data_IF_828947380351
#
_entry.id   IF_828947380351
#
_cell.length_a   1.000
_cell.length_b   1.000
_cell.length_c   1.000
_cell.angle_alpha   90.00
_cell.angle_beta   90.00
_cell.angle_gamma   90.00
#
_symmetry.space_group_name_H-M   'P 1'
#
loop_
_entity.id
_entity.type
_entity.pdbx_description
1 polymer ?
#
# COMPACT_ATOMS: atom_id res chain seq x y z
N UNK A 1 20.24 41.36 -42.21
CA UNK A 1 18.74 41.19 -42.07
C UNK A 1 19.15 39.59 -40.94
N UNK A 2 19.60 38.66 -41.95
CA UNK A 2 19.17 37.21 -40.85
C UNK A 2 20.25 37.34 -39.79
N UNK A 3 21.49 37.75 -39.73
CA UNK A 3 22.90 38.07 -38.85
C UNK A 3 21.97 39.00 -37.78
N UNK A 4 21.40 39.76 -37.82
CA UNK A 4 20.66 41.03 -37.01
C UNK A 4 19.67 39.97 -35.97
N UNK A 5 18.88 39.34 -36.58
CA UNK A 5 18.04 38.56 -35.94
C UNK A 5 18.28 36.89 -35.09
N UNK A 6 19.81 36.88 -35.69
CA UNK A 6 20.06 35.76 -34.76
C UNK A 6 21.09 36.43 -33.55
N UNK A 7 21.38 37.21 -33.48
CA UNK A 7 21.93 38.63 -32.60
C UNK A 7 20.76 38.79 -31.58
N UNK A 8 20.03 39.09 -31.77
CA UNK A 8 18.53 39.19 -30.94
C UNK A 8 18.10 37.69 -30.15
N UNK A 9 17.65 36.94 -31.32
CA UNK A 9 17.55 35.83 -30.74
C UNK A 9 18.12 35.39 -29.39
N UNK A 10 19.70 35.40 -29.81
CA UNK A 10 20.64 34.98 -29.14
C UNK A 10 21.24 36.11 -27.66
N UNK A 11 20.77 37.17 -27.96
CA UNK A 11 20.72 38.26 -26.87
C UNK A 11 19.36 37.74 -25.90
N UNK A 12 18.45 37.58 -26.77
CA UNK A 12 17.57 37.00 -25.76
C UNK A 12 16.99 35.91 -25.03
N UNK A 13 17.65 34.98 -25.65
CA UNK A 13 17.96 33.72 -25.06
C UNK A 13 19.18 33.59 -23.77
N UNK A 14 20.08 34.46 -23.97
CA UNK A 14 21.20 34.93 -22.97
C UNK A 14 20.36 36.43 -21.83
N UNK A 15 19.36 36.74 -21.86
CA UNK A 15 18.72 37.73 -20.89
C UNK A 15 17.64 36.82 -20.47
N UNK A 16 16.84 35.61 -21.42
CA UNK A 16 16.49 35.01 -20.44
C UNK A 16 17.18 33.71 -19.57
N UNK A 17 18.69 33.43 -19.73
CA UNK A 17 19.39 32.90 -18.83
C UNK A 17 19.50 33.51 -17.92
N UNK A 18 19.49 34.89 -17.83
CA UNK A 18 20.27 35.96 -17.35
C UNK A 18 19.71 35.98 -15.79
N UNK A 19 18.23 35.62 -16.25
CA UNK A 19 17.39 35.96 -14.87
C UNK A 19 17.69 35.20 -13.50
N UNK A 20 17.48 35.92 -12.39
CA UNK A 20 17.82 34.91 -11.35
C UNK A 20 17.32 33.64 -10.65
N UNK A 21 18.57 32.65 -11.42
CA UNK A 21 18.24 31.52 -11.00
C UNK A 21 17.31 31.08 -10.08
N UNK A 22 16.12 30.70 -10.12
CA UNK A 22 15.32 29.97 -9.27
C UNK A 22 16.48 28.78 -8.44
N UNK A 23 17.30 29.13 -7.54
CA UNK A 23 17.86 28.05 -6.88
C UNK A 23 16.87 27.29 -5.89
N UNK A 24 16.46 26.31 -6.56
CA UNK A 24 15.97 24.87 -5.39
C UNK A 24 16.58 24.59 -4.52
N UNK A 25 17.66 25.65 -3.52
CA UNK A 25 18.26 24.84 -2.53
C UNK A 25 16.97 25.30 -1.21
N UNK A 26 16.84 23.55 -0.68
CA UNK A 26 15.72 23.19 0.23
C UNK A 26 16.23 23.90 1.29
N UNK A 27 17.42 24.32 1.56
CA UNK A 27 17.78 25.16 3.19
C UNK A 27 16.97 26.01 3.08
N UNK A 28 17.68 26.86 1.93
CA UNK A 28 17.20 28.94 2.01
C UNK A 28 15.32 28.71 1.66
N UNK A 29 14.59 27.63 1.31
CA UNK A 29 13.28 27.44 0.86
C UNK A 29 12.97 27.34 2.20
N UNK A 30 13.42 26.31 3.15
CA UNK A 30 12.59 26.10 4.47
C UNK A 30 12.98 26.95 5.41
N UNK A 31 14.33 28.35 5.20
CA UNK A 31 14.03 29.09 5.88
C UNK A 31 13.31 30.43 5.62
N UNK A 32 12.83 30.48 4.84
CA UNK A 32 11.87 31.80 4.50
C UNK A 32 10.60 31.42 4.08
N UNK A 33 10.34 29.69 4.38
CA UNK A 33 8.93 29.93 4.72
C UNK A 33 8.28 30.48 6.07
N UNK A 34 6.95 30.59 5.81
CA UNK A 34 6.48 30.44 7.17
C UNK A 34 5.88 29.60 8.42
N UNK A 35 5.56 29.90 9.49
CA UNK A 35 5.20 28.64 10.30
C UNK A 35 4.50 27.71 9.83
N UNK A 36 3.42 28.36 9.17
CA UNK A 36 2.28 27.38 9.39
C UNK A 36 2.45 26.76 7.60
N UNK A 37 3.57 27.41 6.26
CA UNK A 37 4.33 26.25 5.46
C UNK A 37 4.85 25.16 5.92
N UNK A 38 5.93 25.83 7.20
CA UNK A 38 6.69 24.75 7.81
C UNK A 38 5.93 23.24 8.37
N UNK A 39 4.59 23.84 9.15
CA UNK A 39 4.23 22.47 9.76
C UNK A 39 3.15 21.93 8.79
N UNK A 40 3.17 22.22 7.16
CA UNK A 40 2.54 21.49 5.97
C UNK A 40 2.81 20.80 5.84
N UNK A 41 4.25 21.36 4.97
CA UNK A 41 5.63 20.60 4.40
C UNK A 41 6.50 19.44 5.45
N UNK A 42 5.84 19.93 7.20
CA UNK A 42 6.40 18.54 8.39
C UNK A 42 5.24 17.64 8.18
N UNK A 43 3.89 18.17 7.90
CA UNK A 43 2.91 17.17 7.78
C UNK A 43 3.14 16.21 7.02
N UNK A 44 3.37 16.64 6.14
CA UNK A 44 3.59 15.75 4.77
C UNK A 44 4.76 14.62 4.64
N UNK A 45 6.11 15.14 4.88
CA UNK A 45 7.47 14.16 5.68
C UNK A 45 6.64 13.08 6.53
N UNK A 46 6.01 13.50 7.14
CA UNK A 46 5.26 12.55 8.24
C UNK A 46 4.49 11.71 7.49
N UNK A 47 3.82 11.69 6.93
CA UNK A 47 2.62 10.97 6.10
C UNK A 47 3.81 10.15 5.13
N UNK A 48 4.74 10.81 4.30
CA UNK A 48 5.85 10.23 3.24
C UNK A 48 6.23 9.30 3.97
N UNK A 49 7.14 9.26 5.62
CA UNK A 49 7.73 8.49 6.37
C UNK A 49 6.78 7.52 6.85
N UNK A 50 5.72 7.61 7.46
CA UNK A 50 4.74 6.38 7.49
C UNK A 50 4.01 5.53 6.14
N UNK A 51 3.82 5.85 5.20
CA UNK A 51 3.94 5.37 3.67
C UNK A 51 5.04 4.51 3.53
N UNK A 52 6.18 5.01 3.26
CA UNK A 52 7.39 3.61 3.25
C UNK A 52 7.67 2.59 4.03
N UNK A 53 7.20 3.33 5.70
CA UNK A 53 6.94 2.27 6.33
C UNK A 53 5.88 0.78 6.27
N UNK A 54 5.01 1.61 5.98
CA UNK A 54 4.13 0.68 5.37
C UNK A 54 3.78 0.03 4.17
N UNK A 55 5.03 0.26 3.02
CA UNK A 55 5.20 0.13 2.00
C UNK A 55 6.11 -1.27 2.33
N UNK A 56 7.49 -0.77 2.86
CA UNK A 56 8.33 -1.99 3.06
C UNK A 56 7.67 -3.10 4.21
N UNK A 57 6.89 -2.67 5.19
CA UNK A 57 6.05 -3.47 5.81
C UNK A 57 5.13 -4.39 5.18
N UNK A 58 4.35 -4.11 4.07
CA UNK A 58 3.50 -4.85 2.96
C UNK A 58 4.66 -5.55 1.65
N UNK A 59 5.21 -5.08 1.72
CA UNK A 59 5.97 -5.77 0.96
C UNK A 59 7.01 -7.31 1.09
N UNK A 60 7.43 -6.90 2.66
CA UNK A 60 7.88 -8.09 3.52
C UNK A 60 6.71 -9.42 3.70
N UNK A 61 5.81 -8.58 3.90
CA UNK A 61 4.42 -9.55 4.57
C UNK A 61 4.10 -10.43 2.93
N UNK A 62 3.76 -9.78 2.14
CA UNK A 62 3.53 -10.74 1.00
C UNK A 62 4.68 -11.38 0.04
N UNK A 63 5.87 -11.12 -0.36
CA UNK A 63 6.63 -11.97 -0.19
C UNK A 63 6.79 -13.36 0.46
N UNK A 64 6.94 -13.23 1.90
CA UNK A 64 6.60 -14.14 2.51
C UNK A 64 5.51 -15.10 2.32
N UNK A 65 4.68 -14.67 2.50
CA UNK A 65 3.85 -15.30 2.22
C UNK A 65 3.54 -16.20 0.80
N UNK A 66 3.86 -15.47 -0.07
CA UNK A 66 4.08 -16.01 -1.51
C UNK A 66 5.40 -17.34 -1.35
N UNK A 67 6.48 -17.10 -0.64
CA UNK A 67 7.71 -17.48 -0.66
C UNK A 67 7.07 -18.70 -0.03
N UNK A 68 6.49 -19.01 1.39
CA UNK A 68 5.77 -19.84 1.82
C UNK A 68 4.70 -20.42 1.59
N UNK A 69 3.84 -19.88 0.99
CA UNK A 69 2.79 -20.82 0.16
C UNK A 69 3.30 -21.47 -0.55
N UNK A 70 4.07 -20.96 -1.90
CA UNK A 70 5.03 -21.90 -2.69
C UNK A 70 5.81 -23.38 -2.16
N UNK A 71 6.16 -23.31 -1.06
CA UNK A 71 7.21 -24.73 -0.73
C UNK A 71 5.72 -25.33 0.16
N UNK A 72 4.87 -24.79 0.59
CA UNK A 72 3.87 -25.54 1.41
C UNK A 72 2.54 -26.28 0.33
N UNK A 73 2.35 -25.82 -0.95
CA UNK A 73 1.42 -26.22 -1.36
C UNK A 73 1.81 -27.60 -1.97
N UNK A 74 3.17 -28.16 -2.53
CA UNK A 74 3.17 -29.30 -2.88
C UNK A 74 3.65 -30.06 -1.54
N UNK A 75 4.00 -30.06 -0.59
CA UNK A 75 4.31 -30.71 0.66
C UNK A 75 3.01 -30.99 1.24
N UNK A 76 2.07 -30.51 1.20
CA UNK A 76 0.41 -30.46 1.93
C UNK A 76 -0.20 -31.70 0.44
N UNK A 77 0.02 -31.42 -0.29
CA UNK A 77 -0.63 -31.98 -1.46
C UNK A 77 -0.14 -33.61 -1.16
N UNK A 78 1.40 -33.92 -0.93
CA UNK A 78 1.86 -34.97 -1.09
C UNK A 78 1.68 -36.06 0.43
N UNK A 79 1.14 -35.14 1.56
CA UNK A 79 0.68 -35.89 2.56
C UNK A 79 -1.01 -36.35 2.29
N UNK A 80 -1.81 -35.15 1.86
CA UNK A 80 -3.27 -35.11 1.78
C UNK A 80 -3.25 -37.07 0.69
N UNK A 81 -2.34 -36.67 -0.54
CA UNK A 81 -2.67 -38.03 -1.21
C UNK A 81 -2.15 -39.36 -0.73
N UNK A 82 -1.57 -39.37 0.46
CA UNK A 82 -1.35 -40.25 0.93
C UNK A 82 -2.20 -40.69 2.37
N UNK A 83 -3.20 -39.91 2.50
CA UNK A 83 -4.04 -40.19 3.19
C UNK A 83 -3.65 -39.10 4.74
N UNK A 84 -2.43 -39.11 4.92
CA UNK A 84 -2.15 -38.44 6.01
C UNK A 84 -2.40 -37.02 6.55
N UNK A 85 -3.54 -37.08 7.44
CA UNK A 85 -3.95 -35.93 7.54
C UNK A 85 -3.30 -35.37 9.28
N UNK A 86 -2.60 -36.03 9.70
CA UNK A 86 -1.57 -35.50 10.71
C UNK A 86 -0.56 -34.84 10.20
N UNK A 87 0.08 -35.08 9.61
CA UNK A 87 1.35 -34.87 8.88
C UNK A 87 1.12 -33.60 8.04
N UNK A 88 -0.25 -33.57 7.26
CA UNK A 88 -0.56 -32.79 6.49
C UNK A 88 -0.63 -31.14 7.37
N UNK A 89 -1.28 -31.58 8.63
CA UNK A 89 -1.50 -30.25 9.95
C UNK A 89 -0.07 -30.02 10.28
N UNK A 90 1.03 -31.16 10.53
CA UNK A 90 2.09 -30.45 11.11
C UNK A 90 2.92 -29.95 10.18
N UNK A 91 2.95 -30.25 8.70
CA UNK A 91 3.21 -29.59 7.86
C UNK A 91 2.62 -27.74 7.57
N UNK A 92 1.54 -27.44 7.83
CA UNK A 92 1.35 -26.28 8.02
C UNK A 92 1.75 -25.90 9.20
N UNK A 93 2.12 -26.18 9.76
CA UNK A 93 2.64 -25.38 11.61
C UNK A 93 3.86 -24.97 11.25
N UNK A 94 4.47 -25.54 10.01
CA UNK A 94 6.16 -25.10 9.91
C UNK A 94 5.90 -23.61 8.78
N UNK A 95 4.82 -23.81 8.24
CA UNK A 95 4.60 -22.62 6.75
C UNK A 95 3.67 -21.04 7.36
N UNK A 96 3.97 -21.00 8.76
CA UNK A 96 3.27 -20.02 9.41
C UNK A 96 2.90 -18.49 8.93
N UNK A 97 4.26 -18.00 7.81
CA UNK A 97 3.95 -16.99 7.32
C UNK A 97 2.53 -16.73 5.47
N UNK A 98 2.67 -18.59 5.40
CA UNK A 98 1.51 -18.69 4.40
C UNK A 98 0.14 -18.78 4.20
N UNK A 99 -0.32 -17.76 3.82
CA UNK A 99 -1.70 -17.57 3.61
C UNK A 99 -2.10 -18.98 3.54
N UNK A 100 -1.89 -19.93 2.33
CA UNK A 100 -2.67 -21.16 2.31
C UNK A 100 -2.60 -22.08 3.31
N UNK A 101 -1.39 -22.07 4.42
CA UNK A 101 -0.71 -23.00 5.09
C UNK A 101 -2.11 -22.47 6.43
N UNK A 102 -2.28 -21.34 6.56
CA UNK A 102 -3.70 -20.54 7.48
C UNK A 102 -4.58 -21.39 7.30
N UNK A 103 -4.80 -21.12 6.03
CA UNK A 103 -6.53 -21.20 5.36
C UNK A 103 -6.69 -23.23 6.08
N UNK A 104 -5.80 -23.75 5.09
CA UNK A 104 -6.04 -24.87 4.86
C UNK A 104 -5.73 -25.64 5.96
N UNK A 105 -5.34 -25.45 7.27
CA UNK A 105 -4.61 -25.81 8.40
C UNK A 105 -6.00 -25.63 9.52
N UNK A 106 -6.89 -24.92 9.54
CA UNK A 106 -7.75 -24.86 9.54
C UNK A 106 -9.41 -25.57 9.37
N UNK A 107 -9.34 -25.87 8.13
CA UNK A 107 -9.93 -26.67 7.32
C UNK A 107 -9.76 -27.85 8.02
N UNK A 108 -8.57 -28.53 7.69
CA UNK A 108 -7.99 -29.80 8.68
C UNK A 108 -8.49 -29.88 9.65
N UNK A 109 -7.90 -29.31 10.64
CA UNK A 109 -8.10 -29.28 12.45
C UNK A 109 -9.65 -29.61 12.55
N UNK A 110 -10.55 -28.89 11.71
CA UNK A 110 -11.68 -28.43 11.74
C UNK A 110 -12.51 -30.11 11.33
N UNK A 111 -12.03 -30.76 10.04
CA UNK A 111 -12.60 -31.91 9.98
C UNK A 111 -12.23 -32.99 10.67
N UNK A 112 -10.82 -33.39 11.07
CA UNK A 112 -10.40 -33.94 12.09
C UNK A 112 -11.38 -34.04 13.20
N UNK A 113 -11.51 -32.92 14.21
CA UNK A 113 -12.51 -33.21 15.31
C UNK A 113 -13.82 -33.37 15.47
N UNK A 114 -14.46 -33.36 14.21
CA UNK A 114 -15.48 -34.03 13.42
C UNK A 114 -15.62 -35.22 13.19
N UNK A 115 -14.73 -35.44 12.49
CA UNK A 115 -14.59 -36.83 12.05
C UNK A 115 -15.23 -38.21 12.84
N UNK A 116 -14.79 -38.30 14.23
CA UNK A 116 -14.63 -39.23 15.26
C UNK A 116 -16.13 -38.86 15.88
N UNK A 117 -16.89 -37.59 16.37
CA UNK A 117 -17.86 -37.16 16.80
C UNK A 117 -18.72 -36.76 16.44
N UNK A 118 -19.11 -37.05 14.94
CA UNK A 118 -20.12 -36.71 14.26
C UNK A 118 -21.04 -37.49 13.92
N UNK A 119 -22.45 -37.65 14.63
CA UNK A 119 -24.08 -38.65 14.06
C UNK A 119 -24.27 -37.83 13.14
N UNK A 120 -23.89 -36.98 12.50
CA UNK A 120 -24.69 -36.52 11.00
C UNK A 120 -23.73 -36.60 9.50
N UNK A 121 -24.22 -37.48 8.90
CA UNK A 121 -23.33 -37.08 8.20
C UNK A 121 -23.45 -36.53 6.92
N UNK A 122 -21.63 -35.75 7.14
CA UNK A 122 -21.75 -35.12 6.37
C UNK A 122 -21.34 -33.49 7.13
N UNK A 123 -21.71 -33.37 8.56
CA UNK A 123 -21.05 -32.67 8.99
C UNK A 123 -20.21 -31.82 9.22
N UNK A 124 -19.00 -32.93 9.22
CA UNK A 124 -17.51 -32.62 9.46
C UNK A 124 -17.19 -31.77 7.86
N UNK A 125 -17.87 -32.06 6.85
CA UNK A 125 -17.50 -30.93 5.58
C UNK A 125 -17.98 -30.15 6.09
N UNK A 126 -19.50 -29.75 6.25
CA UNK A 126 -19.60 -28.53 6.65
C UNK A 126 -18.84 -27.77 7.79
N UNK A 127 -19.03 -27.93 8.75
CA UNK A 127 -17.55 -27.41 9.79
C UNK A 127 -16.83 -27.02 9.60
N UNK A 128 -15.91 -28.05 8.49
CA UNK A 128 -14.77 -27.49 8.06
C UNK A 128 -15.08 -26.34 6.89
N UNK A 129 -16.01 -26.53 5.77
CA UNK A 129 -16.33 -25.29 5.12
C UNK A 129 -16.17 -24.12 5.90
N UNK A 130 -16.97 -23.87 7.15
CA UNK A 130 -16.98 -22.58 7.55
C UNK A 130 -16.00 -22.38 8.34
N UNK A 131 -15.10 -23.14 8.80
CA UNK A 131 -14.05 -23.45 9.03
C UNK A 131 -12.89 -22.31 8.15
N UNK A 132 -12.68 -23.05 6.91
CA UNK A 132 -12.33 -22.22 6.03
C UNK A 132 -12.63 -20.87 5.59
N UNK A 133 -13.90 -20.59 5.28
CA UNK A 133 -14.20 -19.52 5.37
C UNK A 133 -14.05 -18.67 5.98
N UNK A 134 -14.03 -18.70 7.24
CA UNK A 134 -13.59 -17.88 8.49
C UNK A 134 -12.34 -17.37 8.45
N UNK A 135 -11.20 -18.58 8.25
CA UNK A 135 -9.90 -18.34 8.40
C UNK A 135 -9.35 -17.70 7.12
N UNK A 136 -10.11 -17.84 5.89
CA UNK A 136 -10.08 -17.30 4.56
C UNK A 136 -10.07 -15.62 4.83
N UNK A 137 -11.14 -15.06 5.55
CA UNK A 137 -11.67 -13.74 6.03
C UNK A 137 -10.98 -12.95 7.37
N UNK A 138 -10.17 -14.09 7.96
CA UNK A 138 -8.94 -13.20 8.94
C UNK A 138 -7.51 -12.91 8.09
N UNK A 139 -7.34 -14.11 7.76
CA UNK A 139 -5.93 -14.01 6.67
C UNK A 139 -6.36 -12.82 5.52
N UNK A 140 -7.56 -12.45 4.96
CA UNK A 140 -8.01 -11.37 4.23
C UNK A 140 -7.67 -10.11 4.94
N UNK A 141 -7.96 -9.82 6.01
CA UNK A 141 -7.91 -8.97 7.16
C UNK A 141 -6.37 -8.66 7.68
N UNK A 142 -5.95 -9.70 7.55
CA UNK A 142 -4.64 -9.46 8.30
C UNK A 142 -3.52 -9.08 7.11
N UNK A 143 -3.45 -9.28 5.41
CA UNK A 143 -3.04 -8.94 4.41
C UNK A 143 -2.93 -7.49 4.21
N UNK A 144 -4.55 -7.25 4.21
CA UNK A 144 -5.38 -6.06 4.23
C UNK A 144 -4.71 -4.72 5.03
N UNK A 145 -4.09 -4.92 6.18
CA UNK A 145 -3.87 -4.27 7.27
C UNK A 145 -2.92 -3.29 6.77
N UNK A 146 -3.03 -2.05 7.09
CA UNK A 146 -2.03 -0.92 6.57
C UNK A 146 -1.87 -0.38 4.70
N UNK A 147 -2.89 -1.11 4.00
CA UNK A 147 -2.81 -1.09 2.73
C UNK A 147 -4.05 0.41 2.23
N UNK A 148 -4.70 0.44 3.47
CA UNK A 148 -6.20 1.26 3.59
C UNK A 148 -5.70 2.44 3.74
N UNK A 149 -4.19 2.23 4.95
CA UNK A 149 -3.57 3.64 5.07
C UNK A 149 -2.86 4.47 3.89
N UNK A 150 -2.46 3.65 2.48
CA UNK A 150 -1.96 3.77 1.92
C UNK A 150 -2.54 4.73 0.58
N UNK A 151 -4.09 4.10 0.97
CA UNK A 151 -5.38 4.96 0.18
C UNK A 151 -5.33 6.30 0.28
N UNK A 152 -5.59 6.04 1.93
CA UNK A 152 -5.76 7.80 2.87
C UNK A 152 -4.70 8.51 2.55
N UNK A 153 -3.75 8.02 2.45
CA UNK A 153 -2.37 9.49 2.39
C UNK A 153 -1.91 9.88 0.86
N UNK A 154 -2.24 8.87 0.20
CA UNK A 154 -2.59 9.19 -1.23
C UNK A 154 -3.74 9.72 -1.85
N UNK A 155 -4.60 10.04 -1.17
CA UNK A 155 -6.05 11.21 -1.29
C UNK A 155 -6.28 12.21 -0.84
N UNK A 156 -5.57 12.69 0.38
CA UNK A 156 -5.19 13.50 1.43
C UNK A 156 -3.90 14.09 1.33
N UNK A 157 -2.79 13.84 0.62
CA UNK A 157 -1.73 14.53 0.55
C UNK A 157 -1.79 15.38 -0.55
N UNK A 158 -2.26 15.32 -1.55
CA UNK A 158 -2.42 16.58 -2.24
C UNK A 158 -3.45 17.30 -1.86
N UNK A 159 -4.37 17.38 -1.11
CA UNK A 159 -5.61 18.43 -0.44
C UNK A 159 -4.38 19.16 0.67
N UNK A 160 -3.74 18.60 1.57
CA UNK A 160 -2.64 19.16 2.86
C UNK A 160 -1.92 20.11 1.92
N UNK A 161 -1.11 19.79 0.54
CA UNK A 161 -0.55 20.83 0.06
C UNK A 161 -1.12 21.72 -0.44
N UNK A 162 -2.50 21.74 -1.21
CA UNK A 162 -2.87 22.50 -2.09
C UNK A 162 -3.70 23.66 -0.44
N UNK A 163 -4.04 22.86 0.31
CA UNK A 163 -4.18 23.62 1.62
C UNK A 163 -3.36 24.76 2.27
N UNK A 164 -1.49 24.10 1.78
CA UNK A 164 -0.51 25.17 2.08
C UNK A 164 -0.59 26.25 0.92
N UNK A 165 -0.48 25.79 -0.25
CA UNK A 165 -0.94 27.07 -1.46
C UNK A 165 -1.63 28.27 -0.87
N UNK A 166 -2.87 27.80 -0.61
CA UNK A 166 -4.10 28.78 -0.48
C UNK A 166 -3.37 29.60 1.26
N UNK A 167 -2.81 29.10 1.75
CA UNK A 167 -1.73 30.14 3.04
C UNK A 167 -0.98 30.46 2.49
N UNK A 168 0.17 30.05 1.74
CA UNK A 168 1.11 30.67 0.82
C UNK A 168 0.40 32.41 0.45
N UNK A 169 -0.17 32.07 -0.52
CA UNK A 169 -0.71 33.27 -1.34
C UNK A 169 -1.28 34.02 0.09
N UNK A 170 -2.39 33.67 0.29
CA UNK A 170 -2.54 34.55 1.57
C UNK A 170 -1.63 35.41 2.15
N UNK A 171 -0.57 35.06 2.58
CA UNK A 171 0.47 35.89 3.12
C UNK A 171 1.61 36.65 1.99
N UNK A 172 1.13 36.10 1.06
CA UNK A 172 2.43 37.12 0.15
C UNK A 172 1.03 38.24 -0.20
N UNK A 173 0.04 38.01 -0.10
CA UNK A 173 -1.09 39.37 -0.42
C UNK A 173 -1.12 40.23 1.13
N UNK A 174 -0.94 39.58 1.93
CA UNK A 174 -0.88 40.40 3.90
C UNK A 174 0.17 41.00 3.45
N UNK A 175 1.51 40.47 3.02
CA UNK A 175 2.71 41.21 2.86
C UNK A 175 2.87 42.57 2.06
N UNK A 176 2.11 42.71 0.85
CA UNK A 176 2.03 43.67 -0.10
C UNK A 176 0.79 44.96 0.67
N UNK A 177 0.12 44.55 1.17
CA UNK A 177 -0.76 45.41 2.35
C UNK A 177 -0.14 46.21 3.85
N UNK A 178 0.64 45.27 4.21
CA UNK A 178 1.65 45.61 5.32
C UNK A 178 2.47 46.62 4.84
N UNK A 179 3.35 46.69 3.95
CA UNK A 179 4.37 47.16 3.21
C UNK A 179 4.19 48.09 2.84
N UNK A 180 4.23 49.34 2.23
CA UNK A 180 4.22 50.46 0.98
C UNK A 180 4.81 50.09 0.23
N UNK A 181 5.71 49.20 0.29
CA UNK A 181 7.11 49.34 -0.93
C UNK A 181 7.55 47.67 -0.76
N UNK A 182 6.54 46.47 -0.25
CA UNK A 182 7.12 45.19 -0.30
C UNK A 182 6.63 45.11 -2.01
N UNK A 183 7.66 45.21 -2.83
CA UNK A 183 7.63 45.15 -4.27
C UNK A 183 7.47 43.37 -4.53
N UNK A 184 7.24 43.23 -5.54
CA UNK A 184 7.02 41.88 -6.33
C UNK A 184 8.18 40.76 -5.99
N UNK A 185 8.85 41.18 -5.29
CA UNK A 185 9.97 39.92 -4.94
C UNK A 185 9.03 39.37 -3.51
N UNK A 186 8.55 40.21 -2.68
CA UNK A 186 8.03 39.32 -1.32
C UNK A 186 6.82 38.31 -1.70
N UNK A 187 5.77 39.17 -3.14
CA UNK A 187 5.08 38.31 -3.83
C UNK A 187 5.17 37.16 -4.28
N UNK A 188 6.10 37.22 -5.17
CA UNK A 188 6.72 36.03 -5.66
C UNK A 188 7.59 34.78 -4.38
N UNK A 189 8.18 35.29 -4.04
CA UNK A 189 8.80 34.24 -2.70
C UNK A 189 7.41 33.83 -1.66
N UNK A 190 6.20 34.46 -1.93
CA UNK A 190 5.36 33.25 -1.32
C UNK A 190 4.35 33.02 -2.31
N UNK A 191 4.41 32.72 -3.58
CA UNK A 191 3.62 31.98 -4.24
C UNK A 191 4.72 30.90 -5.14
N UNK A 192 6.42 31.17 -4.58
CA UNK A 192 7.22 29.82 -4.61
C UNK A 192 7.18 29.06 -3.13
N UNK A 193 6.83 29.61 -2.48
CA UNK A 193 6.86 28.82 -1.51
C UNK A 193 5.32 27.96 -1.37
N UNK A 194 4.30 28.46 -1.83
CA UNK A 194 2.84 28.24 -2.06
C UNK A 194 3.06 26.83 -3.10
N UNK A 195 3.66 26.98 -4.32
CA UNK A 195 3.83 26.17 -5.33
C UNK A 195 4.58 24.69 -5.05
N UNK A 196 5.35 25.15 -3.81
CA UNK A 196 6.86 23.82 -3.51
C UNK A 196 5.66 23.07 -2.63
N UNK A 197 4.60 23.31 -1.72
CA UNK A 197 3.72 22.68 -1.11
C UNK A 197 3.13 21.74 -1.54
N UNK A 198 2.79 22.06 -2.38
CA UNK A 198 1.59 21.11 -3.73
C UNK A 198 2.70 20.54 -4.30
N UNK A 199 3.97 20.45 -5.07
CA UNK A 199 4.44 19.84 -5.58
C UNK A 199 5.46 19.05 -4.49
N UNK A 200 5.27 19.01 -3.00
CA UNK A 200 5.30 17.78 -2.06
C UNK A 200 4.33 17.17 -1.66
N UNK A 201 3.26 17.67 -1.94
CA UNK A 201 1.99 16.96 -1.68
C UNK A 201 2.05 15.89 -2.15
N UNK A 202 1.97 16.39 -3.91
CA UNK A 202 1.52 15.25 -4.58
C UNK A 202 2.87 14.38 -5.06
N UNK A 203 4.47 14.84 -4.25
CA UNK A 203 5.36 13.08 -4.30
C UNK A 203 5.05 12.56 -3.57
N UNK A 204 4.29 13.24 -2.21
CA UNK A 204 3.89 11.98 -1.34
C UNK A 204 3.00 11.15 -1.90
N UNK A 205 1.73 11.45 -2.24
CA UNK A 205 0.88 10.72 -3.05
C UNK A 205 0.96 9.97 -3.96
N UNK A 206 1.93 10.53 -4.88
CA UNK A 206 1.58 9.10 -6.40
C UNK A 206 2.28 8.07 -5.94
N UNK A 207 3.19 7.62 -4.94
CA UNK A 207 4.18 6.64 -4.73
C UNK A 207 2.93 5.78 -3.94
N UNK A 208 2.39 6.25 -3.31
CA UNK A 208 1.48 6.01 -1.89
C UNK A 208 0.30 5.11 -3.15
N UNK A 209 -0.17 6.19 -4.04
CA UNK A 209 -1.51 5.52 -4.52
C UNK A 209 -0.94 4.30 -5.71
N UNK A 210 0.49 4.53 -5.97
CA UNK A 210 0.35 3.67 -7.11
C UNK A 210 0.76 2.15 -6.26
N UNK A 211 1.23 2.48 -4.67
CA UNK A 211 2.02 1.20 -4.36
C UNK A 211 0.35 0.30 -3.67
N UNK A 212 -0.35 1.32 -3.19
CA UNK A 212 -1.80 0.90 -2.44
C UNK A 212 -2.71 -0.05 -4.23
N UNK A 213 -2.62 0.49 -5.25
CA UNK A 213 -3.14 -0.47 -6.00
C UNK A 213 -2.34 -1.62 -6.36
N UNK A 214 -1.07 -1.79 -6.46
CA UNK A 214 -0.37 -2.88 -6.33
C UNK A 214 -0.40 -4.00 -5.25
N UNK A 215 -0.50 -3.49 -4.05
CA UNK A 215 -0.88 -4.48 -2.92
C UNK A 215 -2.00 -4.87 -3.14
N UNK A 216 -3.28 -4.08 -3.37
CA UNK A 216 -4.77 -4.51 -3.41
C UNK A 216 -4.87 -5.60 -5.06
N UNK A 217 -4.13 -5.41 -5.67
CA UNK A 217 -4.15 -6.74 -6.88
C UNK A 217 -3.63 -7.91 -6.71
N UNK A 218 -2.42 -7.66 -5.33
CA UNK A 218 -1.55 -8.84 -5.03
C UNK A 218 -2.78 -9.57 -3.98
N UNK A 219 -3.72 -8.50 -2.97
CA UNK A 219 -4.62 -9.34 -2.05
C UNK A 219 -5.58 -10.07 -2.58
N UNK A 220 -6.18 -9.91 -3.50
CA UNK A 220 -6.68 -10.55 -4.69
C UNK A 220 -6.00 -11.58 -5.17
N UNK A 221 -5.39 -11.78 -5.85
CA UNK A 221 -4.67 -12.71 -5.99
C UNK A 221 -4.71 -14.02 -4.84
N UNK A 222 -4.22 -13.29 -4.20
CA UNK A 222 -4.07 -14.08 -2.50
C UNK A 222 -5.55 -14.87 -2.27
N UNK A 223 -6.60 -14.24 -2.55
CA UNK A 223 -7.96 -14.60 -2.31
C UNK A 223 -8.51 -15.27 -3.38
N UNK A 224 -7.89 -15.54 -4.03
CA UNK A 224 -7.96 -16.64 -5.20
C UNK A 224 -7.62 -17.72 -4.92
N UNK A 225 -6.05 -17.61 -4.47
CA UNK A 225 -5.23 -18.48 -4.35
C UNK A 225 -6.00 -19.42 -3.35
N UNK A 226 -6.53 -18.70 -2.52
CA UNK A 226 -7.40 -19.28 -0.95
C UNK A 226 -8.53 -20.53 -1.23
N UNK A 227 -9.35 -19.74 -1.91
CA UNK A 227 -10.57 -19.69 -2.58
C UNK A 227 -10.53 -20.98 -3.26
N UNK A 228 -9.53 -21.11 -4.17
CA UNK A 228 -9.71 -22.42 -4.80
C UNK A 228 -8.92 -23.45 -4.28
N UNK A 229 -8.04 -23.38 -3.13
CA UNK A 229 -7.33 -24.29 -2.22
C UNK A 229 -8.21 -24.82 -1.34
N UNK A 230 -9.47 -23.74 -0.85
CA UNK A 230 -10.35 -24.11 0.16
C UNK A 230 -11.44 -25.35 -0.66
N UNK A 231 -11.57 -24.93 -2.07
CA UNK A 231 -12.44 -25.84 -3.22
C UNK A 231 -12.01 -27.45 -3.22
N UNK A 232 -10.87 -27.76 -3.70
CA UNK A 232 -10.08 -28.67 -3.47
C UNK A 232 -10.15 -29.15 -2.28
N UNK A 233 -9.60 -28.89 -1.44
CA UNK A 233 -9.85 -29.31 0.21
C UNK A 233 -11.22 -29.86 0.73
N UNK A 234 -12.16 -29.16 -0.09
CA UNK A 234 -13.57 -29.91 0.11
C UNK A 234 -14.00 -31.07 -0.49
N UNK A 235 -13.38 -30.85 -1.55
CA UNK A 235 -13.82 -32.08 -2.61
C UNK A 235 -12.79 -33.03 -1.97
N UNK A 236 -11.88 -32.53 -1.25
CA UNK A 236 -10.91 -33.86 -1.01
C UNK A 236 -11.51 -34.82 0.28
N UNK A 237 -12.28 -33.80 0.94
CA UNK A 237 -13.05 -34.20 2.31
C UNK A 237 -13.92 -35.20 2.11
N UNK A 238 -14.75 -34.76 0.69
CA UNK A 238 -16.05 -35.34 0.17
C UNK A 238 -15.59 -37.05 -0.80
N UNK A 239 -14.61 -36.55 -0.90
CA UNK A 239 -13.98 -38.08 -1.98
C UNK A 239 -13.91 -39.29 -0.68
N UNK A 240 -13.25 -38.65 0.73
CA UNK A 240 -12.47 -39.66 1.60
C UNK A 240 -13.83 -40.41 2.48
N UNK A 241 -15.27 -38.98 2.61
CA UNK A 241 -16.25 -39.45 3.28
C UNK A 241 -16.64 -40.90 3.03
N UNK A 242 -16.70 -40.39 1.40
CA UNK A 242 -17.42 -41.64 0.73
C UNK A 242 -16.51 -42.90 0.79
N UNK A 243 -15.82 -42.88 1.02
CA UNK A 243 -14.79 -44.48 1.04
C UNK A 243 -14.57 -44.74 2.37
N UNK A 244 -14.53 -43.96 3.55
CA UNK A 244 -15.13 -44.44 4.89
C UNK A 244 -16.28 -45.11 4.89
N UNK A 245 -17.37 -44.96 4.46
CA UNK A 245 -18.80 -45.51 4.41
C UNK A 245 -18.95 -46.72 3.13
N UNK A 246 -17.72 -46.77 2.77
CA UNK A 246 -17.64 -48.07 2.11
C UNK A 246 -16.97 -49.45 2.24
#
# INVERSE_FOLDING_TARGET
MLLQMQLWAFMFLQEAAAGPAISFDPRQMWGQMTILGKAVVTTLFIMSAWSIGVMIDRALAFNAARKQSRAFAPAVAGALRENKLDEAIKIADRYRKSHLAKVVVAGLQEFRAHQDSSEIPGEEIEASKRALERSEAIVHAELKRGISTLATIGSTAPFVGLFGTVIGIINAFRGIASEKSAGLGAVSAGISEALVTTAVGLFVAIPAVWMYNFFTGKLEAFDVEMGNSSSELIDYFLKRSQRVRK
#
